data_IF_392364508547
#
_entry.id   IF_392364508547
#
_cell.length_a   1.000
_cell.length_b   1.000
_cell.length_c   1.000
_cell.angle_alpha   90.00
_cell.angle_beta   90.00
_cell.angle_gamma   90.00
#
_symmetry.space_group_name_H-M   'P 1'
#
loop_
_entity.id
_entity.type
_entity.pdbx_description
1 polymer ?
#
# COMPACT_ATOMS: atom_id res chain seq x y z
N UNK A 1 0.19 -21.31 -14.57
CA UNK A 1 0.68 -22.38 -12.96
C UNK A 1 -0.11 -21.79 -11.92
N UNK A 2 -0.75 -22.81 -11.15
CA UNK A 2 -1.77 -22.54 -10.13
C UNK A 2 -0.74 -22.67 -8.58
N UNK A 3 -0.92 -21.80 -8.06
CA UNK A 3 -0.20 -21.88 -6.50
C UNK A 3 -0.50 -23.21 -5.70
N UNK A 4 0.10 -23.78 -5.55
CA UNK A 4 0.23 -25.14 -4.41
C UNK A 4 -0.46 -25.20 -3.16
N UNK A 5 -1.03 -25.71 -2.48
CA UNK A 5 -1.39 -25.77 -1.44
C UNK A 5 -0.77 -25.32 -0.16
N UNK A 6 0.07 -25.63 -0.46
CA UNK A 6 1.99 -25.51 0.75
C UNK A 6 2.42 -23.77 0.49
N UNK A 7 2.33 -23.25 -0.97
CA UNK A 7 2.82 -21.73 -1.41
C UNK A 7 1.78 -21.15 -0.61
N UNK A 8 0.21 -21.32 -0.81
CA UNK A 8 -0.73 -20.52 0.06
C UNK A 8 -0.20 -20.26 0.84
N UNK A 9 -0.21 -21.26 2.01
CA UNK A 9 -0.07 -21.51 3.34
C UNK A 9 1.43 -20.85 4.10
N UNK A 10 2.22 -20.63 3.22
CA UNK A 10 3.35 -20.26 2.90
C UNK A 10 3.28 -18.87 3.08
N UNK A 11 2.05 -18.20 2.04
CA UNK A 11 2.17 -16.77 1.79
C UNK A 11 0.99 -16.19 2.91
N UNK A 12 0.27 -16.99 3.23
CA UNK A 12 -0.63 -16.20 4.53
C UNK A 12 0.32 -16.32 5.45
N UNK A 13 0.99 -17.36 6.27
CA UNK A 13 1.85 -17.28 7.36
C UNK A 13 2.62 -16.02 7.20
N UNK A 14 3.45 -15.34 6.07
CA UNK A 14 4.17 -14.17 6.12
C UNK A 14 3.41 -13.03 6.21
N UNK A 15 2.46 -12.88 5.46
CA UNK A 15 1.65 -11.87 5.39
C UNK A 15 1.45 -11.30 6.95
N UNK A 16 0.86 -12.99 7.48
CA UNK A 16 0.07 -12.63 9.31
C UNK A 16 1.35 -12.18 10.10
N UNK A 17 2.49 -12.69 9.82
CA UNK A 17 3.84 -11.94 10.77
C UNK A 17 4.73 -10.50 10.58
N UNK A 18 4.26 -11.22 9.06
CA UNK A 18 5.26 -9.38 9.05
C UNK A 18 4.37 -8.48 8.00
N UNK A 19 3.17 -8.46 7.79
CA UNK A 19 2.13 -7.51 7.54
C UNK A 19 1.33 -6.71 8.31
N UNK A 20 1.63 -5.34 8.87
CA UNK A 20 0.27 -5.18 9.50
C UNK A 20 -0.78 -4.57 8.34
N UNK A 21 -1.80 -4.67 8.69
CA UNK A 21 -2.87 -4.02 7.84
C UNK A 21 -3.27 -2.34 7.79
N UNK A 22 -3.22 -1.31 7.66
CA UNK A 22 -3.60 0.16 8.05
C UNK A 22 -4.84 0.06 7.24
N UNK A 23 -6.03 0.01 7.94
CA UNK A 23 -7.28 0.32 7.48
C UNK A 23 -7.72 2.00 7.08
N UNK A 24 -7.92 1.80 5.79
CA UNK A 24 -8.37 3.95 5.85
C UNK A 24 -9.35 3.98 5.02
N UNK A 25 -10.17 4.60 5.94
CA UNK A 25 -11.30 5.43 5.21
C UNK A 25 -10.86 6.97 4.82
N UNK A 26 -11.23 6.60 3.21
CA UNK A 26 -11.67 8.28 2.36
C UNK A 26 -12.46 8.58 2.48
N UNK A 27 -13.15 9.75 2.49
CA UNK A 27 -14.26 10.00 1.02
C UNK A 27 -14.03 9.66 -0.18
N UNK A 28 -15.13 9.30 -1.15
CA UNK A 28 -15.33 8.79 -2.36
C UNK A 28 -14.87 10.08 -3.22
N UNK A 29 -14.81 10.96 -2.93
CA UNK A 29 -14.30 12.30 -3.41
C UNK A 29 -12.80 12.42 -3.63
N UNK A 30 -12.25 11.96 -2.22
CA UNK A 30 -10.86 12.33 -1.96
C UNK A 30 -10.16 10.84 -2.45
N UNK A 31 -11.32 9.61 -2.47
CA UNK A 31 -10.21 8.26 -2.89
C UNK A 31 -10.26 8.78 -4.57
N UNK A 32 -11.17 9.36 -5.46
CA UNK A 32 -11.14 9.54 -6.94
C UNK A 32 -9.53 10.91 -7.37
N UNK A 33 -9.75 11.78 -6.12
CA UNK A 33 -8.35 12.50 -6.37
C UNK A 33 -6.95 11.63 -6.13
N UNK A 34 -6.91 10.90 -4.83
CA UNK A 34 -5.76 9.70 -5.22
C UNK A 34 -5.76 9.29 -5.84
N UNK A 35 -6.27 8.40 -6.78
CA UNK A 35 -6.77 7.63 -7.45
C UNK A 35 -5.94 8.84 -8.91
N UNK A 36 -6.42 9.37 -9.66
CA UNK A 36 -6.10 10.41 -10.60
C UNK A 36 -4.68 10.62 -10.37
N UNK A 37 -4.10 10.99 -8.88
CA UNK A 37 -2.68 11.41 -8.93
C UNK A 37 -1.96 10.42 -9.17
N UNK A 38 -2.22 8.84 -8.50
CA UNK A 38 -1.83 7.11 -8.41
C UNK A 38 -1.61 7.32 -10.05
N UNK A 39 -2.63 7.30 -11.25
CA UNK A 39 -2.31 7.08 -12.16
C UNK A 39 -1.63 7.73 -13.11
N UNK A 40 -1.51 9.36 -12.54
CA UNK A 40 -1.06 10.36 -13.32
C UNK A 40 0.56 9.80 -12.97
N UNK A 41 1.32 9.27 -12.24
CA UNK A 41 2.49 8.79 -11.76
C UNK A 41 3.02 7.68 -12.18
N UNK A 42 2.12 6.52 -12.33
CA UNK A 42 1.99 5.18 -12.97
C UNK A 42 2.13 4.26 -11.84
N UNK A 43 1.76 4.40 -10.60
CA UNK A 43 1.43 3.48 -9.21
C UNK A 43 0.09 3.31 -8.92
N UNK A 44 -0.10 2.47 -8.39
CA UNK A 44 -1.30 1.59 -7.57
C UNK A 44 -1.94 2.86 -6.67
N UNK A 45 -3.18 2.82 -6.43
CA UNK A 45 -3.11 4.03 -4.78
C UNK A 45 -2.82 3.63 -3.92
N UNK A 46 -2.68 2.19 -4.02
CA UNK A 46 -1.83 1.94 -2.17
C UNK A 46 0.07 2.25 -2.54
N UNK A 47 0.10 2.00 -3.43
CA UNK A 47 1.85 2.36 -4.11
C UNK A 47 2.03 3.79 -3.70
N UNK A 48 1.31 4.51 -3.99
CA UNK A 48 1.18 6.15 -3.76
C UNK A 48 0.81 6.60 -2.91
N UNK A 49 0.12 6.33 -1.37
CA UNK A 49 -0.10 6.11 -0.82
C UNK A 49 1.02 6.03 0.16
N UNK A 50 1.78 4.81 -0.03
CA UNK A 50 3.04 4.70 1.06
C UNK A 50 4.36 5.68 0.21
N UNK A 51 4.41 5.37 -0.86
CA UNK A 51 5.78 6.49 -1.35
C UNK A 51 5.43 7.79 -0.84
N UNK A 52 3.54 8.11 -0.26
CA UNK A 52 3.96 9.63 0.36
C UNK A 52 4.18 9.61 1.97
N UNK A 53 3.80 8.50 2.36
CA UNK A 53 4.33 8.20 3.83
C UNK A 53 5.70 8.27 3.96
N UNK A 54 6.30 7.35 3.13
CA UNK A 54 7.93 7.68 3.34
C UNK A 54 8.69 8.69 3.24
N UNK A 55 8.18 9.64 1.81
CA UNK A 55 8.70 10.86 1.50
C UNK A 55 8.29 12.06 2.55
N UNK A 56 7.10 11.79 3.82
CA UNK A 56 6.94 12.67 4.80
C UNK A 56 8.00 12.09 5.72
N UNK A 57 7.82 10.93 6.00
CA UNK A 57 9.12 10.25 6.82
C UNK A 57 10.12 10.97 6.29
N UNK A 58 10.96 10.70 5.57
CA UNK A 58 12.00 11.31 5.20
C UNK A 58 12.23 12.65 5.50
N UNK A 59 11.44 13.65 5.24
CA UNK A 59 11.25 15.27 5.18
C UNK A 59 10.84 14.85 7.17
N UNK A 60 10.65 15.02 7.27
CA UNK A 60 9.88 15.38 8.98
C UNK A 60 11.64 14.38 9.81
N UNK A 61 12.04 13.90 9.21
CA UNK A 61 13.51 13.35 10.21
C UNK A 61 14.68 14.09 8.97
N UNK A 62 14.48 15.16 8.36
CA UNK A 62 15.59 15.93 8.31
C UNK A 62 15.45 17.09 9.04
N UNK A 63 16.87 17.41 9.64
CA UNK A 63 16.68 18.18 11.01
C UNK A 63 16.42 20.09 10.59
#
# INVERSE_FOLDING_TARGET
>A
MALTEAQKKANNKYREKSIKRIPLDVQKEKYEEIKAAADAAGESVNGYIKTAIDQRMEQDNQP
#
